data_IF_040981337762
#
_entry.id   IF_040981337762
#
_cell.length_a   1.000
_cell.length_b   1.000
_cell.length_c   1.000
_cell.angle_alpha   90.00
_cell.angle_beta   90.00
_cell.angle_gamma   90.00
#
_symmetry.space_group_name_H-M   'P 1'
#
loop_
_entity.id
_entity.type
_entity.pdbx_description
1 polymer ?
#
# COMPACT_ATOMS: atom_id res chain seq x y z
N UNK A 1 46.45 -61.55 20.13
CA UNK A 1 47.11 -61.56 21.48
C UNK A 1 46.85 -60.02 22.61
N UNK A 2 46.52 -60.03 23.12
CA UNK A 2 46.36 -60.87 24.72
C UNK A 2 45.80 -60.23 25.63
N UNK A 3 44.93 -60.50 26.45
CA UNK A 3 44.04 -60.84 27.72
C UNK A 3 44.04 -60.03 28.48
N UNK A 4 42.53 -59.96 28.55
CA UNK A 4 41.84 -60.67 30.02
C UNK A 4 42.92 -60.47 31.36
N UNK A 5 41.91 -59.49 32.21
CA UNK A 5 41.88 -60.40 33.68
C UNK A 5 40.43 -59.65 34.15
N UNK A 6 40.06 -60.38 34.74
CA UNK A 6 38.86 -60.51 35.40
C UNK A 6 39.68 -60.79 37.12
N UNK A 7 39.03 -59.93 38.33
CA UNK A 7 38.97 -60.10 40.00
C UNK A 7 37.76 -60.27 40.36
N UNK A 8 37.50 -60.92 41.39
CA UNK A 8 36.62 -61.29 42.02
C UNK A 8 35.95 -60.56 43.45
N UNK A 9 35.40 -60.45 43.92
CA UNK A 9 34.90 -60.61 45.12
C UNK A 9 34.62 -59.80 46.53
N UNK A 10 34.67 -59.22 47.54
CA UNK A 10 34.21 -59.82 48.83
C UNK A 10 32.69 -58.91 49.24
N UNK A 11 31.70 -59.79 49.90
CA UNK A 11 30.66 -59.82 50.74
C UNK A 11 30.48 -58.76 51.76
N UNK A 12 29.37 -58.18 52.27
CA UNK A 12 28.95 -58.16 53.33
C UNK A 12 28.74 -56.39 54.05
N UNK A 13 28.03 -56.50 54.32
CA UNK A 13 27.27 -56.74 56.02
C UNK A 13 25.50 -55.65 55.81
N UNK A 14 24.60 -56.04 56.16
CA UNK A 14 23.62 -55.23 56.27
C UNK A 14 23.26 -54.08 57.66
N UNK A 15 22.89 -53.46 57.20
CA UNK A 15 22.16 -52.76 58.54
C UNK A 15 21.06 -51.67 57.67
N UNK A 16 19.83 -51.99 58.36
CA UNK A 16 18.70 -52.05 58.25
C UNK A 16 18.48 -50.07 59.21
N UNK A 17 18.14 -49.44 58.20
CA UNK A 17 17.08 -48.16 58.66
C UNK A 17 16.49 -47.80 57.88
N UNK A 18 15.01 -47.80 58.67
CA UNK A 18 13.84 -47.32 58.07
C UNK A 18 14.02 -45.63 57.85
N UNK A 19 14.08 -45.04 56.38
CA UNK A 19 14.10 -43.61 56.03
C UNK A 19 12.89 -43.18 55.45
N UNK A 20 12.12 -42.55 56.17
CA UNK A 20 10.81 -41.99 55.41
C UNK A 20 11.57 -41.31 54.02
N UNK A 21 10.62 -41.62 53.08
CA UNK A 21 9.99 -41.08 51.68
C UNK A 21 9.16 -40.25 51.82
N UNK A 22 9.44 -39.18 52.13
CA UNK A 22 8.92 -37.61 51.56
C UNK A 22 8.96 -37.53 49.88
N UNK A 23 7.92 -38.06 49.35
CA UNK A 23 7.12 -37.63 48.03
C UNK A 23 7.01 -36.28 48.16
N UNK A 24 7.92 -35.40 47.61
CA UNK A 24 7.66 -33.89 47.07
C UNK A 24 7.02 -34.42 46.19
N UNK A 25 6.40 -33.96 45.50
CA UNK A 25 4.76 -33.95 44.84
C UNK A 25 5.37 -32.54 44.00
N UNK A 26 6.48 -31.82 43.50
CA UNK A 26 6.65 -31.06 42.37
C UNK A 26 5.45 -30.67 41.86
N UNK A 27 4.68 -29.56 42.11
CA UNK A 27 3.41 -29.48 41.13
C UNK A 27 4.02 -28.11 39.95
N UNK A 28 4.03 -28.95 39.05
CA UNK A 28 4.95 -28.06 37.91
C UNK A 28 3.43 -27.65 36.99
N UNK A 29 3.74 -26.23 37.63
CA UNK A 29 2.95 -25.45 36.99
C UNK A 29 3.35 -24.88 35.25
N UNK A 30 2.42 -25.13 34.33
CA UNK A 30 2.39 -24.61 33.42
C UNK A 30 2.75 -23.39 32.83
N UNK A 31 4.51 -23.73 32.48
CA UNK A 31 4.94 -22.25 31.54
C UNK A 31 4.17 -21.94 31.07
N UNK A 32 3.51 -20.85 31.34
CA UNK A 32 2.48 -19.73 30.14
C UNK A 32 4.03 -19.87 29.03
N UNK A 33 3.70 -20.11 28.01
CA UNK A 33 4.49 -19.70 26.93
C UNK A 33 4.43 -18.10 26.67
N UNK A 34 5.04 -17.58 26.95
CA UNK A 34 5.42 -15.71 27.15
C UNK A 34 5.65 -15.79 25.68
N UNK A 35 4.69 -15.80 24.97
CA UNK A 35 4.11 -14.52 23.61
C UNK A 35 5.60 -13.93 23.62
N UNK A 36 6.33 -14.63 22.27
CA UNK A 36 7.00 -13.43 21.60
C UNK A 36 6.89 -11.84 21.56
N UNK A 37 7.65 -11.20 22.08
CA UNK A 37 7.28 -9.79 21.49
C UNK A 37 7.58 -9.43 20.61
N UNK A 38 6.40 -8.55 20.18
CA UNK A 38 6.37 -8.30 19.16
C UNK A 38 7.78 -7.61 18.16
N UNK A 39 8.25 -7.89 17.16
CA UNK A 39 9.22 -7.49 17.29
C UNK A 39 9.31 -5.40 16.57
N UNK A 40 10.77 -5.06 17.24
CA UNK A 40 10.62 -3.35 17.15
C UNK A 40 10.80 -2.79 16.13
N UNK A 41 9.72 -1.60 16.18
CA UNK A 41 9.82 -0.52 14.59
C UNK A 41 9.80 0.65 15.12
N UNK A 42 11.31 0.75 14.52
CA UNK A 42 12.05 2.44 14.97
C UNK A 42 11.54 3.40 14.50
N UNK A 43 10.00 3.39 13.12
CA UNK A 43 9.63 3.97 12.30
C UNK A 43 8.10 4.01 13.42
N UNK A 44 7.44 3.34 13.90
CA UNK A 44 6.69 2.95 14.72
C UNK A 44 6.85 4.32 15.84
N UNK A 45 7.63 3.96 16.32
CA UNK A 45 8.05 4.18 17.84
C UNK A 45 8.85 5.85 17.51
N UNK A 46 9.10 6.17 16.27
CA UNK A 46 9.36 7.83 16.05
C UNK A 46 8.33 8.75 15.62
N UNK A 47 7.19 7.83 14.90
CA UNK A 47 5.96 8.28 14.66
C UNK A 47 5.29 8.47 16.07
N UNK A 48 5.16 8.18 16.95
CA UNK A 48 4.63 8.21 17.94
C UNK A 48 5.21 9.13 18.46
N UNK A 49 6.15 9.21 19.42
CA UNK A 49 7.31 10.03 19.53
C UNK A 49 7.08 11.41 19.20
N UNK A 50 7.22 11.47 17.93
CA UNK A 50 6.59 12.81 17.38
C UNK A 50 4.91 13.10 16.82
N UNK A 51 3.91 12.21 17.20
CA UNK A 51 2.60 12.23 17.71
C UNK A 51 2.05 12.62 16.21
N UNK A 52 2.20 12.62 15.14
CA UNK A 52 2.13 12.61 13.88
C UNK A 52 2.80 11.71 12.34
N UNK A 53 2.45 11.44 11.80
CA UNK A 53 2.53 10.81 10.62
C UNK A 53 2.76 11.87 9.14
N UNK A 54 4.37 11.24 8.96
CA UNK A 54 4.48 12.05 7.61
C UNK A 54 4.47 11.65 6.16
N UNK A 55 3.53 11.95 5.65
CA UNK A 55 2.99 10.90 4.35
C UNK A 55 3.69 12.03 3.32
N UNK A 56 4.62 10.96 1.77
CA UNK A 56 5.03 11.84 0.85
C UNK A 56 3.64 11.56 0.42
N UNK A 57 3.62 12.13 -0.50
CA UNK A 57 2.36 12.23 -1.68
C UNK A 57 2.49 12.97 -2.82
N UNK A 58 2.00 12.84 -3.86
CA UNK A 58 1.88 13.66 -5.61
C UNK A 58 1.82 14.98 -5.12
N UNK A 59 2.44 15.78 -5.80
CA UNK A 59 2.72 17.33 -5.78
C UNK A 59 1.22 17.99 -6.09
N UNK A 60 0.19 17.41 -6.83
CA UNK A 60 -1.11 17.52 -7.45
C UNK A 60 -1.66 16.34 -8.27
N UNK A 61 -2.51 15.88 -8.01
CA UNK A 61 -3.14 14.79 -8.94
C UNK A 61 -4.62 14.59 -8.21
N UNK A 62 -5.59 15.18 -8.87
CA UNK A 62 -7.01 14.88 -9.13
C UNK A 62 -7.48 13.81 -8.63
N UNK A 63 -8.28 13.17 -7.49
CA UNK A 63 -8.58 12.26 -7.40
C UNK A 63 -7.39 11.40 -6.31
N UNK A 64 -6.54 11.39 -6.40
CA UNK A 64 -5.53 10.58 -5.42
C UNK A 64 -5.00 11.34 -4.38
N UNK A 65 -4.26 12.49 -4.77
CA UNK A 65 -3.81 13.57 -4.03
C UNK A 65 -3.59 15.28 -4.51
N UNK A 66 -4.65 15.76 -3.80
CA UNK A 66 -4.16 17.05 -3.90
C UNK A 66 -5.46 17.92 -3.05
N UNK A 67 -4.34 19.51 -2.90
CA UNK A 67 -5.12 20.20 -1.46
C UNK A 67 -6.42 20.82 -2.69
N UNK A 68 -7.23 20.94 -1.38
CA UNK A 68 -8.69 21.54 -1.79
C UNK A 68 -8.23 22.93 -1.76
N UNK A 69 -9.76 23.75 -2.20
CA UNK A 69 -9.48 25.29 -1.96
C UNK A 69 -8.85 25.92 -0.20
N UNK A 70 -9.22 24.96 0.94
CA UNK A 70 -8.41 25.80 1.86
C UNK A 70 -7.61 24.94 2.07
N UNK A 71 -6.54 24.26 0.92
CA UNK A 71 -5.43 23.46 1.55
C UNK A 71 -5.39 22.38 1.95
N UNK A 72 -6.57 21.77 2.17
CA UNK A 72 -6.93 20.41 3.24
C UNK A 72 -6.85 19.58 1.92
N UNK A 73 -5.49 18.65 2.51
CA UNK A 73 -5.10 17.30 0.94
C UNK A 73 -6.48 16.37 1.42
N UNK A 74 -6.45 16.04 -0.36
CA UNK A 74 -8.06 15.26 -0.59
C UNK A 74 -7.23 14.14 -1.62
N UNK A 75 -8.01 12.35 -1.61
CA UNK A 75 -7.82 11.83 -2.57
C UNK A 75 -7.81 10.14 -1.95
N UNK A 76 -7.71 9.65 -2.87
CA UNK A 76 -7.32 8.23 -2.94
C UNK A 76 -6.16 7.87 -1.72
N UNK A 77 -4.99 7.93 -2.38
CA UNK A 77 -3.85 8.55 -1.59
C UNK A 77 -3.77 9.13 -0.58
N UNK A 78 -4.35 10.01 -0.22
CA UNK A 78 -4.47 10.68 1.38
C UNK A 78 -5.21 9.95 2.41
N UNK A 79 -6.37 9.47 1.62
CA UNK A 79 -7.22 8.43 2.34
C UNK A 79 -6.55 7.27 3.00
N UNK A 80 -5.23 6.85 2.33
CA UNK A 80 -4.45 5.93 2.89
C UNK A 80 -2.97 6.53 3.75
N UNK A 81 -2.93 7.66 3.77
CA UNK A 81 -1.89 8.08 4.77
C UNK A 81 -3.16 8.30 5.83
N UNK A 82 -4.34 8.62 5.97
CA UNK A 82 -5.24 8.85 7.10
C UNK A 82 -5.79 7.93 7.72
N UNK A 83 -5.50 6.44 6.75
CA UNK A 83 -5.94 5.15 7.43
C UNK A 83 -4.84 5.04 8.75
N UNK A 84 -3.63 5.43 8.06
CA UNK A 84 -2.54 4.57 8.98
C UNK A 84 -2.38 6.07 10.14
N UNK A 85 -2.79 6.79 10.13
CA UNK A 85 -3.20 8.47 11.17
C UNK A 85 -3.99 7.32 12.16
N UNK A 86 -5.19 7.22 12.10
CA UNK A 86 -6.63 6.64 12.51
C UNK A 86 -5.74 5.06 13.18
N UNK A 87 -5.09 4.76 12.02
CA UNK A 87 -4.66 3.42 13.04
C UNK A 87 -4.01 3.55 14.40
N UNK A 88 -3.03 4.59 14.45
CA UNK A 88 -1.93 4.94 15.59
C UNK A 88 -2.54 5.63 16.47
N UNK A 89 -3.69 6.85 16.16
CA UNK A 89 -3.46 7.58 16.92
C UNK A 89 -5.24 7.96 16.97
N UNK A 90 -6.07 6.84 16.43
CA UNK A 90 -7.37 7.49 16.55
C UNK A 90 -7.91 8.76 16.00
N UNK A 91 -6.99 9.54 14.89
CA UNK A 91 -7.32 10.80 13.83
C UNK A 91 -6.81 10.98 13.06
N UNK A 92 -7.53 11.44 12.11
CA UNK A 92 -7.51 11.62 10.64
C UNK A 92 -6.54 12.30 10.14
N UNK A 93 -6.04 13.41 10.80
CA UNK A 93 -5.68 14.52 10.68
C UNK A 93 -4.13 14.59 11.52
N UNK A 94 -4.03 13.79 12.22
CA UNK A 94 -2.17 13.70 12.77
C UNK A 94 -1.51 12.97 11.54
N UNK A 95 -1.55 13.87 10.78
CA UNK A 95 -0.53 13.53 9.24
C UNK A 95 -0.18 14.98 8.55
N UNK A 96 1.31 14.86 8.71
CA UNK A 96 2.24 15.77 7.49
C UNK A 96 2.08 15.40 6.70
N UNK A 97 1.19 16.13 5.48
CA UNK A 97 1.92 15.55 3.54
C UNK A 97 2.88 16.42 3.32
N UNK A 98 3.48 15.71 2.40
CA UNK A 98 5.51 16.14 1.86
C UNK A 98 4.90 16.10 0.55
N UNK A 99 4.84 16.91 -0.59
CA UNK A 99 4.54 16.94 -1.62
C UNK A 99 5.58 16.04 -2.07
N UNK A 100 5.78 15.50 -3.65
CA UNK A 100 6.99 14.70 -3.76
C UNK A 100 6.74 15.04 -5.06
N UNK A 101 7.97 14.90 -6.12
CA UNK A 101 8.23 14.79 -7.41
C UNK A 101 8.04 13.23 -8.12
N UNK A 102 8.00 13.01 -9.28
CA UNK A 102 8.44 11.75 -9.18
C UNK A 102 10.12 11.27 -9.18
N UNK A 103 10.38 11.95 -9.70
CA UNK A 103 12.03 12.10 -9.41
C UNK A 103 12.59 12.17 -8.08
N UNK A 104 12.63 12.73 -6.93
CA UNK A 104 12.86 12.95 -5.64
C UNK A 104 12.48 11.87 -4.41
N UNK A 105 10.76 11.45 -4.74
CA UNK A 105 9.94 10.96 -3.75
C UNK A 105 10.56 9.48 -3.14
N UNK A 106 11.62 9.01 -4.22
CA UNK A 106 12.28 7.89 -3.33
C UNK A 106 13.75 8.19 -2.45
N UNK A 107 14.38 9.05 -2.59
CA UNK A 107 15.65 9.96 -1.77
C UNK A 107 14.68 10.23 -0.85
N UNK A 108 13.51 11.52 -0.37
CA UNK A 108 12.57 11.46 0.25
C UNK A 108 12.17 10.47 1.10
N UNK A 109 12.10 9.28 1.10
CA UNK A 109 11.68 8.11 1.40
C UNK A 109 12.71 7.43 1.92
N UNK A 110 14.32 7.40 1.88
CA UNK A 110 15.02 6.54 2.13
C UNK A 110 15.55 7.70 3.01
N UNK A 111 15.98 9.01 2.79
CA UNK A 111 16.79 9.49 4.26
C UNK A 111 15.70 9.95 5.00
N UNK A 112 14.48 9.24 5.32
CA UNK A 112 13.66 9.17 6.63
C UNK A 112 12.50 10.80 6.59
N UNK A 113 12.61 11.60 5.67
CA UNK A 113 11.94 12.89 5.55
C UNK A 113 10.66 12.70 5.54
N UNK A 114 10.40 11.25 4.65
CA UNK A 114 9.07 11.01 4.86
C UNK A 114 9.02 9.90 5.29
N UNK A 115 8.04 8.84 6.40
CA UNK A 115 8.03 7.59 7.03
C UNK A 115 7.40 6.80 5.82
N UNK A 116 6.44 6.97 4.86
CA UNK A 116 5.90 6.49 4.28
C UNK A 116 5.64 7.19 2.63
N UNK A 117 5.62 6.60 1.68
CA UNK A 117 4.86 7.16 1.03
C UNK A 117 3.37 6.51 0.05
N UNK A 118 2.79 7.31 -0.09
CA UNK A 118 1.34 7.01 -0.87
C UNK A 118 0.93 7.81 -1.97
N UNK A 119 1.60 7.62 -3.04
CA UNK A 119 1.83 8.22 -4.22
C UNK A 119 1.62 7.80 -5.73
N UNK A 120 0.92 7.26 -5.83
CA UNK A 120 0.76 6.02 -7.11
C UNK A 120 1.96 6.12 -7.86
N UNK A 121 2.57 5.28 -6.78
CA UNK A 121 3.58 4.56 -7.02
C UNK A 121 4.10 3.07 -7.56
N UNK A 122 4.12 2.84 -8.81
CA UNK A 122 4.21 1.22 -9.24
C UNK A 122 5.53 0.53 -8.64
N UNK A 123 5.03 -0.93 -8.08
CA UNK A 123 5.68 -2.09 -7.74
C UNK A 123 6.71 -2.60 -8.64
N UNK A 124 7.86 -2.65 -8.64
CA UNK A 124 8.81 -2.99 -9.57
C UNK A 124 9.69 -3.97 -8.47
N UNK A 125 10.53 -4.83 -9.62
CA UNK A 125 11.22 -5.80 -9.11
C UNK A 125 12.69 -4.62 -8.42
N UNK A 126 13.10 -3.44 -9.06
CA UNK A 126 14.03 -3.01 -9.16
C UNK A 126 13.78 -1.54 -7.60
N UNK A 127 12.14 -1.31 -7.59
CA UNK A 127 12.26 -0.67 -6.35
C UNK A 127 12.28 -1.41 -5.30
N UNK A 128 11.25 -2.86 -5.61
CA UNK A 128 11.50 -3.68 -3.90
C UNK A 128 12.79 -3.95 -3.93
N UNK A 129 13.74 -4.26 -4.40
CA UNK A 129 15.26 -5.08 -3.99
C UNK A 129 16.33 -3.92 -4.07
N UNK A 130 16.27 -3.54 -4.91
CA UNK A 130 17.46 -2.46 -5.60
C UNK A 130 17.55 -1.19 -4.42
N UNK A 131 16.73 -0.80 -4.68
CA UNK A 131 16.01 0.58 -3.64
C UNK A 131 15.81 0.75 -2.63
N UNK A 132 15.27 -0.93 -2.01
CA UNK A 132 15.37 -1.01 -0.29
C UNK A 132 13.67 -1.15 -0.27
N UNK A 133 12.61 -1.06 -0.82
CA UNK A 133 11.43 -0.75 -0.40
C UNK A 133 10.30 -1.91 -0.06
N UNK A 134 9.80 -1.36 0.69
CA UNK A 134 8.31 -3.09 1.00
C UNK A 134 6.88 -2.14 0.82
N UNK A 135 6.45 -2.74 -0.32
CA UNK A 135 5.49 -2.54 -0.65
C UNK A 135 4.18 -2.94 0.17
N UNK A 136 3.47 -1.82 0.68
CA UNK A 136 2.13 -2.04 1.10
C UNK A 136 0.94 -2.97 0.55
N UNK A 137 1.06 -3.63 -0.12
CA UNK A 137 -0.11 -4.04 -1.22
C UNK A 137 -0.43 -3.31 -2.24
N UNK A 138 -0.87 -3.94 -3.48
CA UNK A 138 -1.27 -2.81 -4.78
C UNK A 138 -2.93 -2.64 -4.25
N UNK A 139 -2.86 -1.22 -3.99
CA UNK A 139 -3.93 -0.64 -4.19
C UNK A 139 -4.68 -0.08 -5.09
N UNK A 140 -3.92 -0.28 -6.39
CA UNK A 140 -4.86 0.44 -7.35
C UNK A 140 -3.97 -0.33 -8.60
N UNK A 141 -4.75 -1.47 -9.22
CA UNK A 141 -4.31 -1.79 -10.55
C UNK A 141 -4.50 -0.61 -11.79
N UNK A 142 -3.67 -0.34 -12.58
CA UNK A 142 -3.33 0.10 -13.47
C UNK A 142 -2.30 0.08 -14.78
N UNK A 143 -2.77 1.06 -15.77
CA UNK A 143 -1.76 0.79 -16.65
C UNK A 143 -1.27 1.93 -17.59
N UNK A 144 -0.10 2.01 -18.41
CA UNK A 144 -0.22 3.22 -19.26
C UNK A 144 -0.38 3.53 -20.02
N UNK A 145 -0.83 4.61 -20.60
CA UNK A 145 -1.65 4.90 -21.66
C UNK A 145 -1.11 5.89 -22.43
N UNK A 146 -1.88 6.96 -23.30
CA UNK A 146 -1.89 8.39 -24.08
C UNK A 146 -2.75 9.00 -23.96
N UNK A 147 -2.57 10.42 -23.79
CA UNK A 147 -3.50 11.24 -24.13
C UNK A 147 -3.26 12.21 -25.10
N UNK A 148 -4.07 12.89 -26.25
CA UNK A 148 -3.98 13.50 -27.41
C UNK A 148 -5.51 14.60 -27.26
N UNK A 149 -4.85 15.37 -28.21
CA UNK A 149 -5.50 16.10 -28.94
C UNK A 149 -7.17 15.61 -29.75
N UNK A 150 -8.41 16.31 -29.37
CA UNK A 150 -9.19 15.01 -30.15
C UNK A 150 -9.14 15.96 -31.62
N UNK A 151 -8.47 17.33 -31.70
CA UNK A 151 -8.68 18.09 -33.46
C UNK A 151 -7.31 17.29 -34.13
N UNK A 152 -6.58 16.24 -33.20
CA UNK A 152 -4.78 15.49 -33.87
C UNK A 152 -5.75 14.25 -34.64
N UNK A 153 -6.88 14.08 -34.23
CA UNK A 153 -7.79 13.00 -35.06
C UNK A 153 -6.51 11.28 -34.66
N UNK A 154 -5.71 11.43 -34.33
CA UNK A 154 -5.53 10.13 -33.64
C UNK A 154 -6.25 8.94 -32.72
N UNK A 155 -6.23 7.81 -32.97
CA UNK A 155 -7.24 6.51 -32.54
C UNK A 155 -6.51 5.66 -31.69
N UNK A 156 -5.04 5.24 -31.92
CA UNK A 156 -4.15 4.05 -31.32
C UNK A 156 -3.09 4.98 -31.09
N UNK A 157 -2.19 4.44 -30.35
CA UNK A 157 -0.85 4.67 -29.76
C UNK A 157 0.17 4.80 -31.14
N UNK A 158 0.17 3.85 -32.11
CA UNK A 158 0.71 3.44 -33.24
C UNK A 158 0.63 4.55 -34.38
N UNK A 159 -0.35 5.61 -34.13
CA UNK A 159 -0.02 6.57 -34.77
C UNK A 159 0.29 7.65 -34.82
N UNK A 160 0.98 7.76 -33.21
CA UNK A 160 1.80 8.85 -33.01
C UNK A 160 3.66 8.70 -33.50
N UNK A 161 3.57 7.95 -34.49
CA UNK A 161 5.02 7.69 -35.30
C UNK A 161 5.41 9.30 -35.65
N UNK A 162 6.59 9.75 -35.22
CA UNK A 162 7.25 11.00 -35.03
C UNK A 162 7.10 11.77 -34.46
N UNK A 163 6.21 11.76 -33.49
CA UNK A 163 4.95 12.63 -32.06
C UNK A 163 6.13 13.00 -31.16
N UNK A 164 6.32 14.29 -30.70
CA UNK A 164 6.78 14.82 -29.50
C UNK A 164 5.87 14.63 -28.06
N UNK A 165 6.08 14.03 -27.19
CA UNK A 165 5.66 13.04 -26.02
C UNK A 165 6.07 13.86 -24.84
N UNK A 166 5.21 14.25 -24.17
CA UNK A 166 5.65 14.77 -22.99
C UNK A 166 5.76 13.61 -21.49
N UNK A 167 6.34 13.46 -20.97
CA UNK A 167 6.35 12.70 -19.97
C UNK A 167 7.61 13.10 -19.01
N UNK A 168 7.59 12.47 -17.91
CA UNK A 168 7.66 12.74 -16.39
C UNK A 168 9.77 11.62 -16.27
N UNK A 169 10.54 12.64 -15.90
CA UNK A 169 11.62 11.51 -15.52
C UNK A 169 11.82 10.59 -14.38
N UNK A 170 12.51 9.65 -14.20
CA UNK A 170 12.48 9.04 -13.29
C UNK A 170 11.09 7.71 -12.97
N UNK A 171 10.41 7.55 -13.79
CA UNK A 171 8.98 6.68 -13.96
C UNK A 171 9.08 5.47 -14.47
N UNK A 172 8.03 4.59 -14.28
CA UNK A 172 8.02 3.44 -14.95
C UNK A 172 7.56 4.19 -16.74
N UNK A 173 6.47 4.59 -16.32
CA UNK A 173 6.73 5.51 -17.57
C UNK A 173 7.17 6.14 -19.06
N UNK A 174 8.94 6.40 -18.55
CA UNK A 174 9.55 7.00 -19.36
C UNK A 174 10.16 5.77 -19.89
N UNK A 175 10.38 5.05 -18.90
CA UNK A 175 10.75 3.19 -19.59
C UNK A 175 10.14 2.95 -20.52
N UNK A 176 9.03 2.52 -19.72
CA UNK A 176 8.11 1.84 -20.87
C UNK A 176 7.58 2.37 -22.01
N UNK A 177 7.68 3.78 -22.96
CA UNK A 177 7.37 4.45 -23.89
C UNK A 177 8.77 4.36 -24.62
N UNK A 178 9.60 4.08 -23.95
CA UNK A 178 10.93 3.64 -24.64
C UNK A 178 11.27 2.24 -25.53
N UNK A 179 10.59 1.27 -24.44
CA UNK A 179 10.94 0.01 -24.69
C UNK A 179 9.74 -0.18 -25.55
N UNK A 180 8.63 0.39 -25.59
CA UNK A 180 6.97 0.39 -26.37
C UNK A 180 7.52 0.78 -27.74
N UNK A 181 7.68 1.82 -28.15
CA UNK A 181 8.15 2.75 -28.85
C UNK A 181 9.38 1.04 -30.05
N UNK A 182 10.48 0.81 -29.37
CA UNK A 182 11.13 0.62 -30.03
C UNK A 182 10.87 -0.80 -30.45
N UNK A 183 9.83 -1.39 -29.49
CA UNK A 183 9.57 -2.96 -30.19
C UNK A 183 8.17 -2.85 -31.39
N UNK A 184 7.40 -1.74 -31.09
CA UNK A 184 6.69 -1.41 -32.13
C UNK A 184 7.00 -0.55 -32.99
N UNK A 185 8.50 -0.44 -33.70
CA UNK A 185 9.52 0.48 -34.51
C UNK A 185 8.55 1.83 -34.32
N UNK A 186 8.23 2.28 -33.72
CA UNK A 186 7.73 3.55 -33.55
C UNK A 186 8.47 4.52 -32.87
N UNK A 187 8.54 6.00 -33.42
CA UNK A 187 9.50 7.06 -33.28
C UNK A 187 8.97 7.91 -32.68
N UNK A 188 9.56 8.77 -31.56
CA UNK A 188 8.94 9.64 -30.83
C UNK A 188 9.97 11.04 -30.80
N UNK A 189 9.60 12.06 -30.36
CA UNK A 189 11.03 12.95 -29.57
C UNK A 189 10.12 13.00 -27.71
N UNK A 190 11.07 12.46 -26.88
CA UNK A 190 10.25 12.93 -25.47
C UNK A 190 10.30 14.21 -25.01
N UNK A 191 9.54 14.81 -24.71
CA UNK A 191 9.89 16.21 -23.94
C UNK A 191 9.66 15.70 -22.56
N UNK A 192 10.50 15.96 -21.57
CA UNK A 192 11.25 15.43 -20.44
C UNK A 192 10.67 16.44 -19.15
N UNK A 193 9.58 16.71 -18.56
CA UNK A 193 9.71 17.85 -17.52
C UNK A 193 9.22 17.01 -16.52
N UNK A 194 10.02 17.91 -15.17
CA UNK A 194 9.77 16.78 -13.97
C UNK A 194 8.42 17.23 -13.39
N UNK A 195 7.54 18.60 -13.24
CA UNK A 195 6.57 19.10 -12.37
C UNK A 195 5.34 18.41 -13.31
N UNK A 196 4.62 17.71 -12.54
CA UNK A 196 3.10 17.14 -13.30
C UNK A 196 2.64 18.85 -13.73
N UNK A 197 2.20 19.25 -13.08
CA UNK A 197 1.45 20.43 -13.89
C UNK A 197 2.64 20.91 -15.15
N UNK A 198 3.70 21.56 -15.32
CA UNK A 198 4.13 21.94 -16.47
C UNK A 198 4.05 20.47 -17.12
N UNK A 199 4.06 19.77 -17.23
CA UNK A 199 4.19 18.93 -18.06
C UNK A 199 2.63 18.54 -18.96
N UNK A 200 1.80 18.93 -18.03
CA UNK A 200 0.03 18.96 -18.67
C UNK A 200 0.33 20.39 -19.32
N UNK A 201 0.74 21.78 -18.44
CA UNK A 201 0.78 23.20 -19.33
C UNK A 201 1.74 22.72 -20.84
N UNK A 202 2.54 21.91 -20.26
CA UNK A 202 3.25 22.07 -21.97
C UNK A 202 2.64 21.15 -23.00
N UNK A 203 2.19 20.25 -22.26
CA UNK A 203 0.81 19.17 -23.18
C UNK A 203 -0.24 20.30 -23.59
N UNK A 204 -0.99 21.32 -23.30
CA UNK A 204 -2.42 21.69 -23.43
C UNK A 204 -2.06 22.70 -24.25
N UNK A 205 -0.30 23.35 -23.96
CA UNK A 205 0.19 24.83 -24.99
C UNK A 205 0.63 24.09 -26.49
N UNK A 206 0.82 22.66 -26.20
CA UNK A 206 1.09 22.22 -27.88
C UNK A 206 2.42 22.19 -28.08
N UNK A 207 3.03 22.02 -27.05
CA UNK A 207 4.59 21.81 -27.26
C UNK A 207 4.76 20.58 -27.09
N UNK A 208 3.65 19.49 -26.82
CA UNK A 208 3.66 17.86 -26.91
C UNK A 208 2.41 17.27 -27.61
N UNK A 209 2.72 16.95 -28.69
CA UNK A 209 1.31 16.43 -29.48
C UNK A 209 0.65 15.00 -28.75
N UNK A 210 1.31 14.55 -27.80
CA UNK A 210 0.74 13.54 -26.55
C UNK A 210 1.47 13.79 -25.26
N UNK A 211 1.08 13.27 -24.27
CA UNK A 211 1.40 13.38 -22.67
C UNK A 211 0.72 12.07 -22.93
N UNK A 212 1.94 11.42 -21.56
CA UNK A 212 1.59 9.76 -21.85
C UNK A 212 1.62 10.04 -19.96
N UNK A 213 1.09 9.17 -19.37
CA UNK A 213 1.48 7.90 -17.88
C UNK A 213 0.29 7.47 -17.38
N UNK A 214 0.15 7.05 -16.52
CA UNK A 214 -0.87 6.06 -16.19
C UNK A 214 -2.27 6.48 -16.60
N UNK A 215 -3.15 5.96 -16.69
CA UNK A 215 -4.54 6.13 -17.29
C UNK A 215 -5.20 6.78 -16.43
N UNK A 216 -5.28 6.88 -14.96
CA UNK A 216 -5.87 6.92 -13.70
C UNK A 216 -5.38 8.52 -13.61
N UNK A 217 -4.04 8.84 -14.03
CA UNK A 217 -3.65 9.96 -14.28
C UNK A 217 -4.00 10.71 -15.61
N UNK A 218 -4.12 10.20 -16.58
CA UNK A 218 -4.86 10.98 -17.42
C UNK A 218 -6.31 11.13 -17.35
N UNK A 219 -6.88 10.56 -17.05
CA UNK A 219 -8.52 10.09 -16.47
C UNK A 219 -8.34 11.96 -15.72
N UNK A 220 -7.35 11.80 -14.54
CA UNK A 220 -7.17 12.60 -13.24
C UNK A 220 -6.56 13.88 -14.32
N UNK A 221 -6.02 13.98 -15.25
CA UNK A 221 -5.57 15.32 -16.33
C UNK A 221 -6.61 15.90 -17.32
N UNK A 222 -7.89 15.19 -17.35
CA UNK A 222 -8.40 15.22 -18.43
C UNK A 222 -9.55 15.79 -17.91
N UNK A 223 -10.38 15.36 -16.60
CA UNK A 223 -11.22 15.97 -15.76
C UNK A 223 -10.58 17.27 -15.27
N UNK A 224 -9.35 17.76 -15.09
CA UNK A 224 -9.08 19.00 -14.53
C UNK A 224 -9.53 19.92 -15.62
N UNK A 225 -8.98 19.52 -17.00
CA UNK A 225 -8.88 20.87 -18.40
C UNK A 225 -10.45 21.26 -18.52
N UNK A 226 -10.52 22.64 -18.69
CA UNK A 226 -11.30 23.97 -18.80
C UNK A 226 -12.73 23.06 -19.64
N UNK A 227 -12.10 22.36 -21.10
CA UNK A 227 -12.82 21.58 -21.73
C UNK A 227 -12.43 19.88 -22.02
N UNK A 228 -12.49 19.32 -20.70
CA UNK A 228 -12.65 17.55 -21.35
C UNK A 228 -12.60 17.02 -22.79
N UNK A 229 -13.17 17.46 -23.31
CA UNK A 229 -14.22 16.69 -24.21
C UNK A 229 -12.97 16.99 -25.39
N UNK A 230 -12.08 18.02 -25.33
CA UNK A 230 -11.08 18.32 -26.05
C UNK A 230 -9.55 17.63 -26.70
N UNK A 231 -10.26 16.63 -25.25
CA UNK A 231 -8.32 15.46 -24.84
C UNK A 231 -9.08 14.26 -25.18
N UNK A 232 -8.58 13.41 -25.54
CA UNK A 232 -9.54 11.57 -25.86
C UNK A 232 -7.97 11.14 -25.15
N UNK A 233 -8.10 10.42 -24.33
CA UNK A 233 -7.05 9.25 -23.67
C UNK A 233 -7.59 7.89 -25.04
N UNK A 234 -6.26 7.65 -25.42
CA UNK A 234 -6.42 6.34 -26.32
C UNK A 234 -6.43 5.11 -25.71
N UNK A 235 -6.86 4.16 -26.40
CA UNK A 235 -7.37 2.77 -25.85
C UNK A 235 -6.37 1.89 -25.85
N UNK A 236 -5.33 1.92 -26.17
CA UNK A 236 -3.93 1.66 -26.28
C UNK A 236 -3.43 1.78 -24.54
N UNK A 237 -3.03 0.29 -23.73
CA UNK A 237 -2.67 0.44 -22.52
C UNK A 237 -1.10 -0.51 -22.76
N UNK A 238 -0.05 -0.04 -22.66
CA UNK A 238 1.19 -0.52 -22.78
C UNK A 238 2.11 -1.04 -22.07
N UNK A 239 1.74 -1.04 -20.50
CA UNK A 239 2.67 -1.44 -19.51
C UNK A 239 1.24 -1.94 -18.43
N UNK A 240 2.03 -2.69 -17.34
CA UNK A 240 0.72 -2.58 -16.05
C UNK A 240 1.59 -2.31 -14.88
N UNK A 241 0.71 -1.58 -14.44
CA UNK A 241 1.15 -0.21 -13.66
C UNK A 241 0.75 -0.94 -11.99
N UNK A 242 0.90 -1.89 -11.00
CA UNK A 242 0.07 -2.17 -9.90
C UNK A 242 0.85 -1.09 -8.75
N UNK A 243 0.17 -0.48 -8.45
CA UNK A 243 0.26 1.31 -7.70
C UNK A 243 0.57 0.81 -5.97
N UNK A 244 1.09 1.14 -5.60
CA UNK A 244 0.87 1.29 -4.14
C UNK A 244 1.45 1.66 -3.08
N UNK A 245 1.53 1.90 -1.45
CA UNK A 245 2.10 2.97 -0.72
C UNK A 245 3.09 1.87 -0.39
N UNK A 246 4.65 2.35 0.00
CA UNK A 246 5.84 1.67 0.06
C UNK A 246 5.97 2.54 1.53
N UNK A 247 7.07 1.67 2.17
CA UNK A 247 8.08 2.00 3.26
C UNK A 247 9.89 1.81 3.22
N UNK A 248 10.34 2.02 3.86
CA UNK A 248 11.52 1.81 3.82
C UNK A 248 11.96 0.40 4.54
N UNK A 249 13.02 -0.81 3.50
CA UNK A 249 13.08 -1.88 4.20
C UNK A 249 13.69 -1.91 5.56
N UNK A 250 13.41 -3.18 6.36
CA UNK A 250 14.05 -3.29 7.26
C UNK A 250 13.45 -3.11 8.30
N UNK A 251 11.88 -2.19 8.70
CA UNK A 251 11.16 -1.99 9.36
C UNK A 251 9.63 -2.42 9.05
N UNK A 252 9.70 -4.34 9.42
CA UNK A 252 8.81 -5.07 8.78
C UNK A 252 7.63 -4.67 9.86
N UNK A 253 7.41 -4.63 10.65
CA UNK A 253 6.14 -4.28 11.01
C UNK A 253 5.43 -2.79 10.86
N UNK A 254 6.35 -1.79 10.89
CA UNK A 254 5.42 -0.66 9.45
C UNK A 254 4.56 -1.03 8.30
N UNK A 255 5.85 -1.88 7.98
CA UNK A 255 5.26 -2.36 6.63
C UNK A 255 3.93 -3.63 6.98
N UNK A 256 3.99 -4.31 7.53
CA UNK A 256 2.99 -5.05 7.58
C UNK A 256 1.77 -4.33 8.43
N UNK A 257 1.66 -3.79 9.20
CA UNK A 257 0.86 -2.17 8.89
C UNK A 257 0.02 -1.79 8.04
N UNK A 258 0.99 -1.44 7.22
CA UNK A 258 0.24 -0.21 6.15
C UNK A 258 -0.40 -1.54 5.22
N UNK A 259 0.10 -2.67 4.90
CA UNK A 259 -0.49 -3.76 4.05
C UNK A 259 -1.34 -4.44 4.64
N UNK A 260 -1.95 -4.46 6.24
CA UNK A 260 -2.94 -4.94 6.36
C UNK A 260 -3.97 -4.19 6.51
N UNK A 261 -3.63 -2.88 6.82
CA UNK A 261 -4.98 -1.49 6.39
C UNK A 261 -5.46 -2.27 5.38
N UNK A 262 -4.53 -2.11 4.25
CA UNK A 262 -4.98 -2.54 2.77
C UNK A 262 -6.21 -3.41 2.90
N UNK A 263 -5.85 -4.47 3.40
CA UNK A 263 -6.22 -5.84 3.26
C UNK A 263 -7.36 -5.99 4.16
N UNK A 264 -7.34 -4.85 5.57
CA UNK A 264 -8.55 -4.85 6.10
C UNK A 264 -9.48 -4.21 5.09
N UNK A 265 -9.16 -2.86 4.47
CA UNK A 265 -10.29 -2.26 3.80
C UNK A 265 -10.80 -3.47 2.58
N UNK A 266 -10.19 -3.91 1.97
CA UNK A 266 -10.46 -4.74 0.85
C UNK A 266 -11.69 -6.02 1.78
N UNK A 267 -11.04 -7.01 3.00
CA UNK A 267 -12.19 -7.61 3.75
C UNK A 267 -13.50 -6.73 4.52
N UNK A 268 -13.14 -5.58 4.74
CA UNK A 268 -14.21 -5.07 5.36
C UNK A 268 -15.21 -4.85 3.59
N UNK A 269 -14.70 -4.54 2.62
CA UNK A 269 -15.98 -4.26 1.40
C UNK A 269 -16.63 -5.65 1.24
N UNK A 270 -15.55 -6.63 1.55
CA UNK A 270 -15.90 -8.52 0.68
C UNK A 270 -17.38 -8.62 1.87
N UNK A 271 -16.89 -8.18 3.55
CA UNK A 271 -18.04 -8.40 4.45
C UNK A 271 -19.38 -7.89 4.46
N UNK A 272 -18.97 -6.67 3.65
CA UNK A 272 -20.31 -5.50 3.19
C UNK A 272 -20.42 -4.46 4.42
N UNK A 273 -19.39 -4.28 5.00
CA UNK A 273 -19.38 -3.74 6.36
C UNK A 273 -18.75 -2.00 5.50
N UNK A 274 -19.44 -1.00 6.19
CA UNK A 274 -19.39 0.05 5.58
C UNK A 274 -19.09 1.21 6.51
N UNK A 275 -18.80 2.51 6.22
CA UNK A 275 -18.69 3.54 7.51
C UNK A 275 -20.10 4.03 8.36
N UNK A 276 -21.13 3.32 7.57
CA UNK A 276 -22.48 3.15 8.07
C UNK A 276 -22.66 2.02 8.93
N UNK A 277 -22.50 0.93 8.87
CA UNK A 277 -22.94 0.11 9.60
C UNK A 277 -21.76 -0.70 10.71
N UNK A 278 -20.52 -0.34 10.60
CA UNK A 278 -19.16 -1.26 11.31
C UNK A 278 -19.41 -1.06 12.71
N UNK A 279 -20.12 0.23 12.82
CA UNK A 279 -19.90 0.67 14.10
C UNK A 279 -21.20 -0.20 14.72
N UNK A 280 -21.85 -1.10 14.22
CA UNK A 280 -23.32 -2.23 14.79
C UNK A 280 -22.69 -3.25 14.50
N UNK A 281 -21.25 -3.80 14.13
CA UNK A 281 -21.48 -4.97 13.60
C UNK A 281 -20.62 -5.74 14.72
N UNK A 282 -20.68 -5.88 16.01
CA UNK A 282 -20.67 -6.04 17.32
C UNK A 282 -21.60 -7.12 17.42
N UNK A 283 -22.70 -6.70 16.88
CA UNK A 283 -23.76 -7.98 16.99
C UNK A 283 -23.76 -9.04 16.24
N UNK A 284 -23.04 -8.83 14.85
CA UNK A 284 -22.71 -9.79 14.03
C UNK A 284 -21.80 -11.40 14.69
N UNK A 285 -22.61 -12.02 14.34
CA UNK A 285 -21.90 -13.59 14.73
C UNK A 285 -21.07 -13.91 13.22
N UNK A 286 -20.90 -13.58 12.63
CA UNK A 286 -19.79 -14.10 12.14
C UNK A 286 -18.66 -13.82 12.18
N UNK A 287 -18.17 -15.44 12.46
CA UNK A 287 -16.20 -15.26 12.63
C UNK A 287 -15.38 -14.16 12.26
N UNK A 288 -15.46 -13.91 11.01
CA UNK A 288 -14.59 -12.83 10.21
C UNK A 288 -14.80 -11.89 10.31
N UNK A 289 -16.03 -11.32 10.49
CA UNK A 289 -16.55 -10.25 11.16
C UNK A 289 -16.28 -9.70 12.56
N UNK A 290 -16.02 -10.85 13.51
CA UNK A 290 -15.94 -10.27 14.96
C UNK A 290 -13.85 -10.09 14.99
N UNK A 291 -13.43 -11.04 14.05
CA UNK A 291 -12.12 -10.81 13.95
C UNK A 291 -11.65 -9.56 13.62
N UNK A 292 -12.17 -8.72 11.99
CA UNK A 292 -11.92 -7.74 11.54
C UNK A 292 -11.93 -6.52 12.44
N UNK A 293 -13.76 -6.64 13.32
CA UNK A 293 -13.32 -5.29 14.95
C UNK A 293 -12.94 -5.68 15.67
N UNK A 294 -11.73 -6.42 15.61
CA UNK A 294 -11.09 -6.79 17.12
C UNK A 294 -11.88 -7.02 18.19
N UNK A 295 -12.68 -8.00 18.07
CA UNK A 295 -13.89 -8.71 19.23
C UNK A 295 -13.11 -10.22 19.41
N UNK A 296 -12.62 -10.46 18.37
CA UNK A 296 -11.84 -12.02 18.38
C UNK A 296 -10.23 -12.16 17.77
N UNK A 297 -9.49 -12.84 18.72
CA UNK A 297 -7.82 -12.67 18.31
C UNK A 297 -7.22 -11.39 18.91
N UNK A 298 -6.06 -11.08 19.01
CA UNK A 298 -4.98 -9.53 19.19
C UNK A 298 -5.00 -9.05 18.35
N UNK A 299 -5.49 -9.04 16.74
CA UNK A 299 -4.56 -8.65 15.79
C UNK A 299 -4.19 -7.66 15.28
N UNK A 300 -4.72 -6.59 16.05
CA UNK A 300 -4.13 -5.07 16.07
C UNK A 300 -3.21 -5.17 16.98
N UNK A 301 -2.60 -5.75 18.23
CA UNK A 301 -1.87 -5.98 18.41
C UNK A 301 -0.51 -6.57 18.43
N UNK A 302 -1.00 -7.53 17.41
CA UNK A 302 0.10 -7.86 16.48
C UNK A 302 1.23 -6.99 15.63
N UNK A 303 0.17 -6.11 15.05
CA UNK A 303 0.31 -5.14 14.22
C UNK A 303 1.19 -3.77 15.00
N UNK A 304 0.66 -3.67 16.52
CA UNK A 304 1.41 -2.73 17.06
C UNK A 304 0.01 -1.14 17.43
N UNK A 305 -1.32 -1.89 17.38
CA UNK A 305 -2.25 -0.53 16.85
C UNK A 305 -3.32 -1.09 18.01
N UNK A 306 -4.59 -0.86 18.34
CA UNK A 306 -5.61 -0.88 18.98
C UNK A 306 -6.75 -2.22 17.90
N UNK A 307 -6.80 -3.33 18.75
CA UNK A 307 -7.61 -4.38 17.95
C UNK A 307 -8.57 -3.91 17.42
N UNK A 308 -9.22 -2.55 17.56
CA UNK A 308 -10.79 -2.22 17.12
C UNK A 308 -10.10 -1.00 15.81
N UNK A 309 -8.53 -1.31 15.44
CA UNK A 309 -8.67 -0.04 14.43
C UNK A 309 -8.95 -0.07 13.08
N UNK A 310 -9.70 -1.22 12.77
CA UNK A 310 -10.40 -1.20 11.41
C UNK A 310 -11.58 -0.97 11.57
N UNK A 311 -12.38 -0.94 13.00
CA UNK A 311 -13.57 -0.20 13.35
C UNK A 311 -13.43 1.16 12.75
N UNK A 312 -12.02 1.83 13.63
CA UNK A 312 -11.98 3.55 13.68
C UNK A 312 -11.60 4.07 12.16
N UNK A 313 -10.72 3.01 11.81
CA UNK A 313 -11.09 3.46 10.07
C UNK A 313 -11.65 3.60 8.92
N UNK A 314 -12.85 2.47 9.01
CA UNK A 314 -13.82 2.24 8.49
C UNK A 314 -14.66 2.72 8.34
N UNK A 315 -15.36 3.68 10.02
CA UNK A 315 -16.21 4.41 10.37
C UNK A 315 -15.54 5.48 9.89
N UNK A 316 -14.89 5.76 9.82
CA UNK A 316 -14.58 7.58 9.18
C UNK A 316 -13.77 7.48 8.27
N UNK A 317 -13.68 6.69 6.98
CA UNK A 317 -12.68 6.42 5.86
C UNK A 317 -13.86 5.90 4.97
N UNK A 318 -14.74 5.12 5.05
CA UNK A 318 -15.30 3.75 4.59
C UNK A 318 -14.32 2.28 4.19
N UNK A 319 -14.71 1.41 4.10
CA UNK A 319 -14.14 0.79 3.31
C UNK A 319 -13.51 0.68 1.80
N UNK A 320 -12.63 -0.07 1.33
CA UNK A 320 -11.70 0.06 0.06
C UNK A 320 -12.87 1.08 -1.19
N UNK A 321 -14.17 0.07 -0.84
CA UNK A 321 -15.17 0.21 -2.16
C UNK A 321 -15.51 1.79 -2.14
N UNK A 322 -15.62 2.11 -1.29
CA UNK A 322 -16.01 3.75 -0.44
C UNK A 322 -14.68 4.82 -0.80
N UNK A 323 -13.60 4.16 -0.54
CA UNK A 323 -13.10 5.09 -0.73
C UNK A 323 -12.48 5.22 -1.87
N UNK A 324 -12.69 4.55 -2.80
CA UNK A 324 -12.81 4.52 -4.12
C UNK A 324 -13.52 5.48 -5.19
N UNK A 325 -14.95 5.41 -4.96
CA UNK A 325 -16.29 5.60 -5.43
C UNK A 325 -15.71 7.18 -4.81
N UNK A 326 -15.63 7.63 -4.05
CA UNK A 326 -15.38 9.10 -3.00
C UNK A 326 -14.57 9.62 -3.79
N UNK A 327 -13.18 9.04 -4.12
CA UNK A 327 -11.96 10.07 -4.62
C UNK A 327 -12.51 9.82 -6.24
N UNK A 328 -12.17 8.97 -6.34
CA UNK A 328 -12.07 8.27 -8.16
C UNK A 328 -13.05 8.38 -9.37
N UNK A 329 -14.32 7.92 -8.50
CA UNK A 329 -16.08 8.10 -9.21
C UNK A 329 -15.71 9.44 -9.77
N UNK A 330 -15.65 10.89 -9.12
CA UNK A 330 -15.78 11.86 -9.82
C UNK A 330 -15.06 12.30 -10.81
N UNK A 331 -13.76 11.38 -11.53
CA UNK A 331 -13.09 12.10 -12.05
C UNK A 331 -13.43 11.00 -13.45
N UNK A 332 -14.16 9.96 -13.57
CA UNK A 332 -14.69 8.98 -14.28
C UNK A 332 -14.02 8.08 -14.57
N UNK A 333 -13.14 7.68 -13.23
CA UNK A 333 -12.78 6.29 -13.60
C UNK A 333 -13.99 4.97 -12.91
N UNK A 334 -14.23 3.88 -13.64
CA UNK A 334 -14.26 2.55 -13.26
C UNK A 334 -13.53 1.55 -12.44
N UNK A 335 -14.01 0.73 -11.45
CA UNK A 335 -13.72 0.03 -10.59
C UNK A 335 -12.71 -1.00 -11.81
N UNK A 336 -13.37 -1.50 -12.62
CA UNK A 336 -12.69 -2.00 -13.51
C UNK A 336 -12.02 -3.62 -12.63
N UNK A 337 -10.53 -3.47 -13.36
CA UNK A 337 -9.47 -4.44 -12.13
C UNK A 337 -9.29 -4.17 -10.67
N UNK A 338 -9.74 -3.16 -10.26
CA UNK A 338 -9.55 -2.27 -8.88
C UNK A 338 -11.43 -2.84 -8.27
N UNK A 339 -12.19 -3.55 -9.02
CA UNK A 339 -13.62 -4.55 -7.99
C UNK A 339 -12.84 -5.55 -7.12
N UNK A 340 -13.85 -6.09 -6.12
CA UNK A 340 -13.19 -7.75 -5.40
C UNK A 340 -13.23 -8.67 -6.67
N UNK A 341 -12.42 -9.35 -6.40
CA UNK A 341 -12.11 -10.47 -6.87
C UNK A 341 -13.70 -11.65 -7.40
N UNK A 342 -14.50 -11.04 -6.51
CA UNK A 342 -15.84 -12.08 -6.65
C UNK A 342 -16.40 -11.60 -7.55
N UNK A 343 -15.76 -10.39 -8.34
CA UNK A 343 -16.20 -9.34 -9.46
C UNK A 343 -15.95 -10.09 -10.55
N UNK A 344 -16.09 -10.24 -11.42
CA UNK A 344 -15.33 -10.13 -12.81
C UNK A 344 -14.37 -9.58 -13.37
N UNK A 345 -13.50 -9.86 -13.56
CA UNK A 345 -11.92 -9.35 -13.65
C UNK A 345 -11.15 -8.71 -12.74
N UNK A 346 -12.16 -8.73 -11.34
CA UNK A 346 -11.63 -7.87 -10.92
C UNK A 346 -10.46 -8.31 -9.41
N UNK A 347 -9.67 -7.95 -9.43
CA UNK A 347 -8.22 -7.98 -8.59
C UNK A 347 -7.93 -7.71 -7.47
N UNK A 348 -8.79 -6.99 -6.38
CA UNK A 348 -8.75 -7.04 -5.03
C UNK A 348 -9.01 -8.31 -4.60
N UNK A 349 -7.92 -8.72 -3.92
CA UNK A 349 -7.76 -10.11 -2.99
C UNK A 349 -6.89 -9.72 -1.46
N UNK A 350 -7.85 -9.66 -0.60
CA UNK A 350 -7.46 -9.84 0.58
C UNK A 350 -6.67 -11.47 1.11
N UNK A 351 -6.09 -11.87 1.74
CA UNK A 351 -5.72 -12.76 2.13
C UNK A 351 -6.21 -12.88 3.64
N UNK A 352 -6.45 -14.12 4.16
CA UNK A 352 -7.83 -14.28 5.22
C UNK A 352 -6.94 -13.42 6.80
N UNK A 353 -7.65 -12.92 7.12
CA UNK A 353 -7.71 -11.63 8.52
C UNK A 353 -8.36 -12.70 9.64
N UNK A 354 -6.83 -13.57 10.16
CA UNK A 354 -6.72 -14.51 11.27
C UNK A 354 -5.55 -14.67 11.76
#
# INVERSE_FOLDING_TARGET
MGRIAVTYFNRSTFLRGLGAALVATALSLPAMAQQPAAPASATLDAIRARGTLICGVNTGLAGFAQPDSQGVWRGFDVDYCRAVAIALFNDPDKVRYVPTTAQNRFTALQSGEVDMLSRNTTWTLSRDTSLGFDFGGITFYDGQGFMVKASLGVRTARELDGATICVQPGTTTEQNLTDWARANRIRFTPVVIERVEEAVNAYVAGRCDAYTTDVSGLAATRSAQARPADHVILPDVISKEPLGPLVRHGDQRFADLVRWIHFGLVTAEELGLTSQNIGQAASDTRPDVQRLIGRSGDLGRMLGVDNAFMVNIVSRLGNYGQIFERNLGPIGLQRGPNALWTTPGGLQYAPPFR
#
